data_IF_781882170118
#
_entry.id   IF_781882170118
#
_cell.length_a   1.000
_cell.length_b   1.000
_cell.length_c   1.000
_cell.angle_alpha   90.00
_cell.angle_beta   90.00
_cell.angle_gamma   90.00
#
_symmetry.space_group_name_H-M   'P 1'
#
loop_
_entity.id
_entity.type
_entity.pdbx_description
1 polymer ?
#
# COMPACT_ATOMS: atom_id res chain seq x y z
N UNK A 1 1.15 -52.29 10.41
CA UNK A 1 1.83 -51.43 9.17
C UNK A 1 0.23 -50.76 8.63
N UNK A 2 0.32 -49.54 8.40
CA UNK A 2 -0.95 -48.70 8.02
C UNK A 2 -0.50 -48.18 6.90
N UNK A 3 -1.16 -48.46 5.89
CA UNK A 3 -1.05 -48.01 4.44
C UNK A 3 -1.57 -46.54 4.57
N UNK A 4 -1.14 -45.77 4.02
CA UNK A 4 -1.42 -44.25 4.16
C UNK A 4 -2.06 -44.42 2.76
N UNK A 5 -3.40 -43.84 2.98
CA UNK A 5 -3.59 -43.68 1.45
C UNK A 5 -3.71 -42.06 1.22
N UNK A 6 -2.97 -42.41 -0.01
CA UNK A 6 -3.00 -40.82 -0.80
C UNK A 6 -4.35 -40.73 -1.29
N UNK A 7 -5.26 -40.14 -1.34
CA UNK A 7 -6.22 -39.35 -2.08
C UNK A 7 -5.55 -38.38 -3.58
N UNK A 8 -6.28 -39.25 -4.99
CA UNK A 8 -5.61 -38.87 -5.79
C UNK A 8 -6.77 -37.30 -6.38
N UNK A 9 -5.83 -36.71 -6.97
CA UNK A 9 -6.15 -35.37 -7.18
C UNK A 9 -7.18 -35.45 -8.49
N UNK A 10 -8.15 -34.79 -8.15
CA UNK A 10 -9.65 -34.72 -9.30
C UNK A 10 -9.20 -33.12 -9.96
N UNK A 11 -9.27 -33.52 -11.04
CA UNK A 11 -8.99 -32.04 -11.67
C UNK A 11 -10.24 -31.28 -12.14
N UNK A 12 -10.41 -29.95 -11.52
CA UNK A 12 -11.75 -29.00 -12.40
C UNK A 12 -11.42 -27.68 -12.26
N UNK A 13 -11.20 -27.45 -13.66
CA UNK A 13 -11.01 -26.28 -14.23
C UNK A 13 -9.57 -25.52 -13.73
N UNK A 14 -8.40 -26.54 -13.61
CA UNK A 14 -6.76 -25.99 -13.79
C UNK A 14 -6.33 -25.66 -12.33
N UNK A 15 -7.16 -25.92 -11.52
CA UNK A 15 -6.79 -25.67 -9.98
C UNK A 15 -6.74 -26.94 -9.18
N UNK A 16 -5.17 -26.68 -8.73
CA UNK A 16 -4.81 -28.10 -7.45
C UNK A 16 -5.58 -27.51 -6.25
N UNK A 17 -6.46 -28.10 -6.05
CA UNK A 17 -6.98 -27.74 -4.18
C UNK A 17 -6.59 -28.78 -3.44
N UNK A 18 -5.29 -27.67 -2.48
CA UNK A 18 -4.50 -28.62 -1.88
C UNK A 18 -5.81 -27.38 0.12
N UNK A 19 -6.51 -28.51 0.45
CA UNK A 19 -6.94 -28.10 2.20
C UNK A 19 -5.62 -28.25 2.74
N UNK A 20 -5.94 -25.73 2.87
CA UNK A 20 -5.21 -26.04 3.99
C UNK A 20 -3.96 -24.36 3.78
N UNK A 21 -4.21 -23.98 2.62
CA UNK A 21 -3.12 -22.77 2.10
C UNK A 21 -3.98 -22.13 1.33
N UNK A 22 -5.00 -21.40 1.83
CA UNK A 22 -5.99 -20.26 0.49
C UNK A 22 -5.03 -19.03 1.13
N UNK A 23 -3.90 -18.95 0.49
CA UNK A 23 -2.87 -17.72 0.59
C UNK A 23 -3.95 -16.77 -0.22
N UNK A 24 -5.26 -16.15 0.60
CA UNK A 24 -5.60 -14.95 0.21
C UNK A 24 -3.81 -13.89 0.53
N UNK A 25 -3.95 -13.67 -0.89
CA UNK A 25 -2.88 -12.59 -1.02
C UNK A 25 -3.71 -10.99 0.28
N UNK A 26 -3.39 -11.07 0.64
CA UNK A 26 -3.47 -9.88 1.79
C UNK A 26 -2.67 -8.67 1.06
N UNK A 27 -3.05 -8.02 0.35
CA UNK A 27 -2.16 -6.98 -0.20
C UNK A 27 -1.83 -5.99 0.83
N UNK A 28 -0.68 -6.14 1.13
CA UNK A 28 -0.13 -5.72 2.71
C UNK A 28 -0.10 -4.72 2.60
N UNK A 29 -1.03 -3.67 2.75
CA UNK A 29 -1.64 -2.17 2.44
C UNK A 29 -1.51 -2.20 4.17
N UNK A 30 0.05 -1.73 4.55
CA UNK A 30 -0.35 -1.10 5.92
C UNK A 30 -1.42 0.02 5.85
N UNK A 31 -2.01 0.12 6.93
CA UNK A 31 -2.97 1.25 6.92
C UNK A 31 -3.08 2.09 8.45
N UNK A 32 -1.96 3.11 8.36
CA UNK A 32 -1.59 3.49 9.59
C UNK A 32 -2.42 4.67 9.49
N UNK A 33 -3.46 4.84 10.92
CA UNK A 33 -4.18 5.99 11.36
C UNK A 33 -3.26 7.10 11.88
N UNK A 34 -3.37 8.33 11.46
CA UNK A 34 -2.46 9.65 11.94
C UNK A 34 -3.27 10.64 11.87
N UNK A 35 -3.51 11.18 13.02
CA UNK A 35 -3.56 12.59 13.41
C UNK A 35 -2.85 13.64 13.35
N UNK A 36 -2.66 14.11 11.60
CA UNK A 36 -1.57 15.25 11.19
C UNK A 36 -2.64 16.41 10.99
N UNK A 37 -2.38 17.51 12.04
CA UNK A 37 -2.19 18.52 11.37
C UNK A 37 -2.22 19.35 9.88
N UNK A 38 -2.64 20.29 9.18
CA UNK A 38 -2.03 20.81 8.07
C UNK A 38 -0.73 20.82 8.03
N UNK A 39 -0.35 22.15 9.12
CA UNK A 39 1.28 21.93 9.02
C UNK A 39 2.21 20.79 9.11
N UNK A 40 1.92 19.85 10.05
CA UNK A 40 2.43 18.20 9.77
C UNK A 40 2.40 17.51 8.41
N UNK A 41 1.52 17.93 7.71
CA UNK A 41 1.35 17.05 6.29
C UNK A 41 2.27 18.01 5.13
N UNK A 42 2.24 19.42 5.51
CA UNK A 42 2.88 20.09 4.74
C UNK A 42 4.55 20.20 4.77
N UNK A 43 5.02 19.69 6.25
CA UNK A 43 6.36 19.41 7.05
C UNK A 43 6.90 17.86 5.99
N UNK A 44 5.59 17.06 5.92
CA UNK A 44 6.19 15.88 5.47
C UNK A 44 6.45 16.30 3.82
N UNK A 45 5.27 16.74 3.36
CA UNK A 45 5.45 17.00 1.90
C UNK A 45 6.91 18.03 1.24
N UNK A 46 7.00 18.64 1.82
CA UNK A 46 8.40 19.84 1.94
C UNK A 46 9.60 18.66 1.81
N UNK A 47 9.92 17.68 2.85
CA UNK A 47 10.21 16.68 3.11
C UNK A 47 10.74 16.00 1.61
N UNK A 48 9.48 15.33 1.50
CA UNK A 48 9.63 13.91 0.63
C UNK A 48 10.19 15.05 -0.97
N UNK A 49 9.69 16.25 -1.03
CA UNK A 49 9.89 17.27 -2.10
C UNK A 49 11.38 17.65 -2.20
N UNK A 50 12.14 18.03 -0.89
CA UNK A 50 13.64 18.08 -0.57
C UNK A 50 14.62 16.90 -0.72
N UNK A 51 13.84 15.62 -0.78
CA UNK A 51 14.32 14.22 -1.61
C UNK A 51 14.65 14.21 -2.57
N UNK A 52 13.10 14.44 -3.66
CA UNK A 52 13.34 14.28 -4.89
C UNK A 52 14.30 15.24 -5.75
N UNK A 53 14.12 16.42 -4.72
CA UNK A 53 15.21 17.36 -5.74
C UNK A 53 16.82 17.20 -5.09
N UNK A 54 17.18 17.26 -3.99
CA UNK A 54 18.33 17.15 -3.68
C UNK A 54 19.57 14.88 -4.68
N UNK A 55 18.22 14.70 -4.71
CA UNK A 55 18.87 13.25 -5.78
C UNK A 55 18.18 12.68 -6.73
N UNK A 56 18.13 14.00 -7.58
CA UNK A 56 17.90 12.75 -8.88
C UNK A 56 18.76 11.80 -9.46
N UNK A 57 18.24 10.67 -9.60
CA UNK A 57 18.89 9.65 -10.08
C UNK A 57 19.10 8.35 -8.98
N UNK A 58 18.53 8.56 -7.74
CA UNK A 58 18.39 7.12 -6.88
C UNK A 58 17.82 6.14 -7.62
N UNK A 59 18.01 5.20 -6.44
CA UNK A 59 17.06 3.95 -7.53
C UNK A 59 15.72 4.32 -7.72
N UNK A 60 15.77 3.75 -8.91
CA UNK A 60 14.10 3.86 -9.79
C UNK A 60 12.86 3.56 -8.79
N UNK A 61 13.01 2.26 -8.17
CA UNK A 61 11.72 2.02 -6.88
C UNK A 61 11.72 3.37 -5.89
N UNK A 62 12.41 3.66 -5.60
CA UNK A 62 12.41 4.78 -4.23
C UNK A 62 11.80 6.51 -4.69
N UNK A 63 12.33 6.53 -6.04
CA UNK A 63 12.01 7.72 -6.82
C UNK A 63 10.16 7.55 -6.76
N UNK A 64 10.45 6.25 -7.30
CA UNK A 64 8.40 5.71 -7.37
C UNK A 64 7.65 5.97 -6.27
N UNK A 65 8.17 5.56 -5.17
CA UNK A 65 7.83 5.49 -3.82
C UNK A 65 7.99 6.69 -2.88
N UNK A 66 8.51 8.06 -3.49
CA UNK A 66 9.12 9.11 -2.97
C UNK A 66 7.56 9.99 -3.89
N UNK A 67 7.63 9.59 -5.15
CA UNK A 67 6.81 10.32 -6.01
C UNK A 67 5.08 10.05 -5.24
N UNK A 68 4.69 8.42 -5.07
CA UNK A 68 3.66 8.58 -5.01
C UNK A 68 3.33 9.08 -3.24
N UNK A 69 4.28 9.24 -2.78
CA UNK A 69 4.35 9.95 -1.28
C UNK A 69 3.79 11.22 -1.41
N UNK A 70 4.50 11.89 -2.67
CA UNK A 70 3.99 13.49 -2.57
C UNK A 70 2.37 13.83 -3.25
N UNK A 71 2.43 12.94 -3.81
CA UNK A 71 1.02 13.01 -4.46
C UNK A 71 0.08 12.64 -3.10
N UNK A 72 -0.03 11.05 -2.48
CA UNK A 72 -0.64 11.25 -1.40
C UNK A 72 -1.14 12.26 -0.20
N UNK A 73 0.04 13.11 -0.05
CA UNK A 73 0.37 14.05 1.14
C UNK A 73 -0.54 14.93 0.38
N UNK A 74 0.04 15.28 -0.80
CA UNK A 74 -1.09 16.78 -1.29
C UNK A 74 -2.29 16.53 -1.24
N UNK A 75 -3.08 14.99 -1.87
CA UNK A 75 -4.49 14.77 -1.57
C UNK A 75 -4.63 15.12 -0.26
N UNK A 76 -3.94 14.30 0.83
CA UNK A 76 -4.61 14.76 2.17
C UNK A 76 -4.56 16.40 2.60
N UNK A 77 -3.45 17.07 1.87
CA UNK A 77 -3.55 18.63 2.64
C UNK A 77 -4.85 19.77 1.93
N UNK A 78 -5.20 18.83 0.35
CA UNK A 78 -6.20 19.32 -0.15
C UNK A 78 -7.84 18.92 0.79
N UNK A 79 -7.51 17.88 1.16
CA UNK A 79 -8.64 17.03 1.89
C UNK A 79 -8.87 17.41 3.00
N UNK A 80 -7.59 18.37 4.42
CA UNK A 80 -7.39 18.79 4.88
C UNK A 80 -8.06 20.11 5.18
N UNK A 81 -8.05 20.75 4.34
CA UNK A 81 -8.43 22.27 3.60
C UNK A 81 -9.44 22.52 3.42
N UNK A 82 -10.29 21.22 2.29
CA UNK A 82 -11.68 21.27 1.33
C UNK A 82 -12.69 20.90 1.60
N UNK A 83 -12.07 19.33 2.57
CA UNK A 83 -13.27 18.36 3.31
C UNK A 83 -14.26 18.88 4.49
N UNK A 84 -14.21 20.09 4.77
CA UNK A 84 -14.80 20.39 5.54
C UNK A 84 -16.16 20.67 4.50
N UNK A 85 -16.14 21.09 3.43
CA UNK A 85 -17.00 21.82 2.12
C UNK A 85 -18.63 21.02 1.75
N UNK A 86 -18.64 19.82 2.25
CA UNK A 86 -19.82 18.83 2.41
C UNK A 86 -20.17 18.65 3.13
N UNK A 87 -20.21 19.17 4.01
CA UNK A 87 -21.49 19.19 5.47
C UNK A 87 -22.18 20.60 5.89
N UNK A 88 -22.91 21.08 5.00
CA UNK A 88 -24.15 21.69 5.54
C UNK A 88 -25.33 22.03 4.46
#
# INVERSE_FOLDING_TARGET
MRASSIARPTHLNDQVYFPGLMTTQDNGDLRIDLSLSPADLRLLLDAVSYQLERWPGGEPYQQEDLHTMQTLLQAAILEANFGSTGGR
#
